data_IF_694728218157
#
_entry.id   IF_694728218157
#
_cell.length_a   1.000
_cell.length_b   1.000
_cell.length_c   1.000
_cell.angle_alpha   90.00
_cell.angle_beta   90.00
_cell.angle_gamma   90.00
#
_symmetry.space_group_name_H-M   'P 1'
#
loop_
_entity.id
_entity.type
_entity.pdbx_description
1 polymer ?
#
# COMPACT_ATOMS: atom_id res chain seq x y z
N UNK A 1 -21.96 -11.80 28.62
CA UNK A 1 -21.87 -11.42 27.54
C UNK A 1 -20.36 -10.89 27.40
N UNK A 2 -19.28 -12.00 27.43
CA UNK A 2 -17.91 -11.70 27.64
C UNK A 2 -17.53 -11.42 26.61
N UNK A 3 -16.80 -9.57 26.00
CA UNK A 3 -16.28 -9.31 24.79
C UNK A 3 -14.77 -9.90 24.93
N UNK A 4 -14.48 -10.92 25.24
CA UNK A 4 -12.91 -11.29 24.48
C UNK A 4 -12.62 -10.56 23.52
N UNK A 5 -11.64 -9.51 23.50
CA UNK A 5 -11.02 -8.87 23.09
C UNK A 5 -9.63 -10.08 22.48
N UNK A 6 -9.30 -10.52 20.85
CA UNK A 6 -8.46 -11.26 20.62
C UNK A 6 -6.95 -10.67 21.27
N UNK A 7 -6.58 -11.48 22.16
CA UNK A 7 -4.90 -11.32 22.04
C UNK A 7 -3.94 -10.47 20.78
N UNK A 8 -3.15 -9.92 20.74
CA UNK A 8 -2.01 -8.85 20.38
C UNK A 8 -1.02 -10.27 19.91
N UNK A 9 -1.92 -10.77 18.74
CA UNK A 9 -1.19 -11.17 17.70
C UNK A 9 0.25 -10.11 17.31
N UNK A 10 1.22 -10.55 17.56
CA UNK A 10 3.10 -10.60 17.19
C UNK A 10 2.80 -9.52 15.96
N UNK A 11 3.18 -8.16 16.22
CA UNK A 11 3.54 -6.92 15.32
C UNK A 11 4.16 -7.43 14.05
N UNK A 12 5.32 -8.65 14.31
CA UNK A 12 6.56 -8.80 13.11
C UNK A 12 6.06 -9.14 11.68
N UNK A 13 4.72 -9.54 11.23
CA UNK A 13 4.51 -10.81 10.45
C UNK A 13 3.79 -9.79 8.89
N UNK A 14 3.06 -8.49 9.73
CA UNK A 14 2.13 -7.89 8.41
C UNK A 14 2.97 -7.90 6.83
N UNK A 15 4.65 -7.73 6.95
CA UNK A 15 5.11 -7.86 5.52
C UNK A 15 5.12 -8.94 4.70
N UNK A 16 5.05 -10.23 5.62
CA UNK A 16 5.06 -11.46 5.08
C UNK A 16 3.66 -11.86 4.67
N UNK A 17 3.87 -12.42 2.87
CA UNK A 17 2.13 -13.33 2.41
C UNK A 17 1.67 -14.84 3.40
N UNK A 18 0.41 -14.55 3.67
CA UNK A 18 0.13 -15.38 3.93
C UNK A 18 0.06 -16.82 3.64
N UNK A 19 0.38 -17.10 2.40
CA UNK A 19 0.19 -18.25 1.67
C UNK A 19 1.75 -19.03 1.52
N UNK A 20 2.71 -18.09 1.26
CA UNK A 20 4.19 -18.59 1.17
C UNK A 20 5.22 -17.93 2.33
N UNK A 21 5.13 -16.89 3.41
CA UNK A 21 5.66 -16.80 4.41
C UNK A 21 7.19 -15.80 3.89
N UNK A 22 6.89 -15.62 2.56
CA UNK A 22 7.99 -14.60 2.12
C UNK A 22 7.79 -13.43 2.00
N UNK A 23 8.91 -12.25 2.40
CA UNK A 23 8.40 -10.86 2.50
C UNK A 23 8.09 -10.59 0.96
N UNK A 24 7.30 -9.70 1.24
CA UNK A 24 6.50 -8.63 0.18
C UNK A 24 7.67 -8.37 -0.47
N UNK A 25 7.60 -7.77 -2.04
CA UNK A 25 8.67 -6.79 -2.40
C UNK A 25 7.68 -5.95 -3.48
N UNK A 26 8.18 -4.68 -3.92
CA UNK A 26 7.95 -3.68 -4.81
C UNK A 26 8.87 -4.19 -5.99
N UNK A 27 10.14 -4.81 -6.01
CA UNK A 27 10.86 -5.42 -7.03
C UNK A 27 10.21 -5.90 -8.17
N UNK A 28 9.91 -5.64 -9.44
CA UNK A 28 9.41 -6.36 -10.37
C UNK A 28 10.32 -7.51 -10.93
N UNK A 29 9.94 -8.62 -10.93
CA UNK A 29 10.52 -10.00 -11.64
C UNK A 29 11.89 -10.21 -11.43
N UNK A 30 11.97 -10.52 -10.31
CA UNK A 30 14.18 -11.00 -10.26
C UNK A 30 14.09 -12.12 -11.01
N UNK A 31 15.23 -12.22 -11.69
CA UNK A 31 15.64 -13.73 -12.64
C UNK A 31 15.48 -14.62 -11.36
N UNK A 32 15.12 -15.66 -11.24
CA UNK A 32 15.34 -16.32 -10.25
C UNK A 32 16.36 -17.44 -10.58
N UNK A 33 16.91 -18.05 -9.53
CA UNK A 33 18.12 -19.06 -10.15
C UNK A 33 17.83 -20.18 -11.22
N UNK A 34 17.06 -20.16 -11.73
CA UNK A 34 16.26 -21.63 -12.60
C UNK A 34 15.43 -20.34 -14.08
N UNK A 35 15.54 -19.14 -13.84
CA UNK A 35 14.37 -18.62 -15.36
C UNK A 35 13.51 -18.52 -14.73
N UNK A 36 12.85 -19.05 -13.60
CA UNK A 36 11.22 -18.03 -13.58
C UNK A 36 11.22 -17.07 -12.82
N UNK A 37 10.59 -15.69 -13.43
CA UNK A 37 10.22 -14.94 -12.50
C UNK A 37 9.32 -14.64 -11.49
N UNK A 38 9.89 -14.49 -10.31
CA UNK A 38 8.69 -14.25 -9.35
C UNK A 38 8.49 -12.82 -8.47
N UNK A 39 6.84 -12.39 -8.63
CA UNK A 39 6.84 -11.54 -7.98
C UNK A 39 6.18 -11.43 -7.12
N UNK A 40 7.23 -10.89 -6.00
CA UNK A 40 6.44 -10.75 -4.49
C UNK A 40 5.73 -9.54 -4.06
N UNK A 41 5.32 -8.43 -5.20
CA UNK A 41 3.96 -7.33 -5.30
C UNK A 41 3.23 -7.78 -4.54
N UNK A 42 2.64 -7.35 -3.21
CA UNK A 42 1.31 -7.39 -2.14
C UNK A 42 -0.12 -7.58 -2.80
N UNK A 43 -1.12 -7.83 -3.62
CA UNK A 43 -2.24 -7.52 -4.16
C UNK A 43 -3.31 -8.20 -2.82
N UNK A 44 -4.47 -7.16 -3.26
CA UNK A 44 -5.71 -7.55 -2.62
C UNK A 44 -6.21 -8.70 -2.90
N UNK A 45 -7.31 -9.35 -2.38
CA UNK A 45 -7.93 -10.00 -2.52
C UNK A 45 -9.36 -9.86 -2.55
N UNK A 46 -10.58 -10.60 -3.28
CA UNK A 46 -11.25 -9.70 -3.17
C UNK A 46 -12.31 -9.65 -1.30
N UNK A 47 -11.49 -10.45 -0.37
CA UNK A 47 -11.94 -10.41 0.72
C UNK A 47 -10.98 -9.39 1.63
N UNK A 48 -10.21 -8.40 0.89
CA UNK A 48 -9.66 -7.43 2.07
C UNK A 48 -8.10 -7.82 2.27
N UNK A 49 -7.92 -9.25 2.17
CA UNK A 49 -6.99 -9.46 2.67
C UNK A 49 -5.75 -10.08 1.22
N UNK A 50 -4.24 -9.73 1.95
CA UNK A 50 -3.05 -9.43 0.66
C UNK A 50 -2.42 -10.86 0.70
N UNK A 51 -2.26 -11.13 -0.18
CA UNK A 51 -0.98 -12.37 -1.22
C UNK A 51 -0.51 -11.81 -2.25
N UNK A 52 0.81 -12.40 -2.02
CA UNK A 52 1.71 -12.05 -3.26
C UNK A 52 1.03 -12.44 -4.45
N UNK A 53 1.68 -11.91 -5.57
CA UNK A 53 1.42 -11.63 -7.35
C UNK A 53 1.70 -13.36 -7.39
N UNK A 54 3.29 -13.65 -7.23
CA UNK A 54 3.33 -15.12 -7.29
C UNK A 54 2.10 -16.36 -6.85
N UNK A 55 1.53 -16.13 -5.40
CA UNK A 55 0.83 -17.22 -5.17
C UNK A 55 -0.60 -16.71 -5.54
N UNK A 56 -1.03 -15.74 -6.02
CA UNK A 56 -1.71 -15.65 -6.27
C UNK A 56 -2.01 -16.40 -8.28
N UNK A 57 -1.18 -15.77 -8.97
CA UNK A 57 -0.60 -16.96 -10.12
C UNK A 57 -0.62 -18.27 -9.77
N UNK A 58 0.14 -19.15 -9.12
CA UNK A 58 0.34 -20.45 -8.66
C UNK A 58 -0.96 -21.42 -8.42
N UNK A 59 -1.77 -20.62 -7.87
CA UNK A 59 -2.86 -20.80 -7.37
C UNK A 59 -4.39 -20.80 -7.97
N UNK A 60 -4.24 -20.12 -8.93
CA UNK A 60 -4.88 -19.38 -10.35
C UNK A 60 -4.34 -21.15 -11.58
N UNK A 61 -2.92 -20.90 -11.94
CA UNK A 61 -2.58 -22.41 -12.58
C UNK A 61 -2.95 -23.63 -12.19
N UNK A 62 -3.02 -23.81 -10.78
CA UNK A 62 -2.96 -25.32 -10.16
C UNK A 62 -4.31 -25.28 -9.76
N UNK A 63 -5.14 -24.46 -9.17
CA UNK A 63 -6.38 -24.92 -8.87
C UNK A 63 -7.63 -24.05 -9.47
N UNK A 64 -7.10 -23.34 -10.77
CA UNK A 64 -8.30 -22.56 -11.08
C UNK A 64 -9.12 -21.31 -10.46
N UNK A 65 -8.78 -21.32 -9.08
CA UNK A 65 -9.07 -19.96 -7.94
C UNK A 65 -7.95 -19.87 -7.28
N UNK A 66 -8.76 -18.72 -6.42
CA UNK A 66 -7.61 -18.08 -5.30
C UNK A 66 -8.70 -18.32 -4.10
N UNK A 67 -7.83 -18.89 -3.14
CA UNK A 67 -8.76 -19.01 -1.98
C UNK A 67 -7.78 -18.13 -0.83
N UNK A 68 -8.47 -17.25 -0.20
CA UNK A 68 -7.72 -16.68 1.22
C UNK A 68 -7.14 -17.52 2.53
N UNK A 69 -5.65 -17.39 2.77
CA UNK A 69 -5.27 -18.22 3.72
C UNK A 69 -5.81 -17.15 4.76
N UNK A 70 -6.38 -16.26 5.26
CA UNK A 70 -6.54 -15.97 6.53
C UNK A 70 -8.14 -15.88 6.90
N UNK A 71 -8.77 -15.79 5.58
CA UNK A 71 -10.57 -16.55 6.16
C UNK A 71 -11.04 -17.00 4.85
N UNK A 72 -10.47 -18.05 4.67
CA UNK A 72 -11.24 -19.03 3.61
C UNK A 72 -12.05 -18.54 2.62
N UNK A 73 -12.10 -17.19 2.10
CA UNK A 73 -13.28 -16.95 1.11
C UNK A 73 -12.30 -17.25 -0.35
N UNK A 74 -13.16 -17.77 -1.20
CA UNK A 74 -12.71 -18.08 -2.76
C UNK A 74 -12.48 -16.51 -3.20
N UNK A 75 -11.45 -16.16 -3.61
CA UNK A 75 -11.64 -14.74 -4.89
C UNK A 75 -12.82 -15.05 -5.68
N UNK A 76 -13.37 -14.32 -6.49
CA UNK A 76 -14.39 -14.78 -7.72
C UNK A 76 -13.45 -13.57 -8.68
N UNK A 77 -13.04 -14.34 -10.14
CA UNK A 77 -12.33 -13.88 -11.24
C UNK A 77 -13.63 -13.23 -11.96
N UNK A 78 -13.46 -11.90 -12.56
CA UNK A 78 -14.58 -11.39 -13.60
C UNK A 78 -14.30 -11.84 -14.87
N UNK A 79 -12.47 -12.38 -15.36
CA UNK A 79 -12.91 -13.04 -16.66
C UNK A 79 -12.31 -14.69 -16.45
N UNK A 80 -12.29 -14.89 -17.49
CA UNK A 80 -11.41 -16.71 -17.41
C UNK A 80 -10.43 -16.43 -17.15
N UNK A 81 -9.50 -17.93 -16.28
CA UNK A 81 -8.50 -17.87 -15.58
C UNK A 81 -7.09 -17.27 -16.76
N UNK A 82 -7.31 -17.43 -17.65
CA UNK A 82 -5.95 -17.69 -19.11
C UNK A 82 -6.02 -16.20 -19.51
N UNK A 83 -7.04 -15.24 -18.84
CA UNK A 83 -6.97 -14.13 -19.09
C UNK A 83 -6.61 -13.01 -18.22
N UNK A 84 -7.07 -13.72 -16.80
CA UNK A 84 -6.23 -12.87 -15.51
C UNK A 84 -5.10 -13.24 -15.14
N UNK A 85 -4.39 -14.47 -15.80
CA UNK A 85 -2.70 -14.75 -15.61
C UNK A 85 -2.16 -13.78 -16.34
N UNK A 86 -2.59 -13.38 -17.62
CA UNK A 86 -1.78 -12.34 -18.32
C UNK A 86 -1.72 -11.39 -17.53
N UNK A 87 -0.26 -10.54 -17.10
CA UNK A 87 0.21 -9.43 -16.57
C UNK A 87 -0.72 -8.36 -16.43
N UNK A 88 -0.88 -7.10 -17.09
CA UNK A 88 -1.43 -6.12 -16.67
C UNK A 88 -2.74 -6.71 -15.97
N UNK A 89 -3.60 -7.52 -16.12
CA UNK A 89 -5.20 -8.13 -16.22
C UNK A 89 -5.11 -8.46 -14.43
N UNK A 90 -3.90 -9.43 -14.13
CA UNK A 90 -4.04 -9.71 -12.87
C UNK A 90 -4.20 -8.61 -11.90
N UNK A 91 -3.08 -7.32 -12.12
CA UNK A 91 -3.48 -6.15 -11.62
C UNK A 91 -4.37 -5.64 -11.09
N UNK A 92 -5.22 -5.58 -11.96
CA UNK A 92 -6.63 -4.93 -12.13
C UNK A 92 -7.57 -5.90 -11.63
N UNK A 93 -7.39 -7.07 -11.44
CA UNK A 93 -8.91 -7.66 -11.07
C UNK A 93 -8.09 -7.91 -9.68
N UNK A 94 -7.19 -8.06 -8.98
CA UNK A 94 -6.25 -8.37 -7.77
C UNK A 94 -5.67 -6.97 -7.67
N UNK A 95 -5.81 -5.85 -6.89
CA UNK A 95 -5.08 -4.49 -7.08
C UNK A 95 -3.67 -4.69 -6.09
N UNK A 96 -2.62 -3.95 -6.37
CA UNK A 96 -2.01 -3.73 -5.22
C UNK A 96 -2.05 -3.14 -4.02
N UNK A 97 -1.80 -3.87 -3.34
CA UNK A 97 -1.68 -2.78 -2.04
C UNK A 97 -0.83 -2.10 -1.64
N UNK A 98 -1.27 -0.29 -2.20
CA UNK A 98 -0.14 0.37 -2.14
C UNK A 98 0.06 0.93 -0.90
N UNK A 99 -0.44 0.55 0.35
CA UNK A 99 -0.47 1.11 1.81
C UNK A 99 0.95 0.34 2.52
N UNK A 100 0.72 -1.33 2.15
CA UNK A 100 1.83 -2.28 2.63
C UNK A 100 3.03 -2.14 1.43
N UNK A 101 3.03 -1.31 0.61
CA UNK A 101 3.90 -1.36 -0.04
C UNK A 101 4.92 -0.06 0.33
N UNK A 102 4.41 0.58 0.49
CA UNK A 102 4.67 2.23 1.30
C UNK A 102 5.00 2.20 2.53
N UNK A 103 5.09 0.80 3.44
CA UNK A 103 5.50 0.64 4.74
C UNK A 103 6.69 -0.19 4.55
N UNK A 104 6.39 -1.25 3.00
CA UNK A 104 7.92 -1.80 2.91
C UNK A 104 9.04 -0.88 2.50
N UNK A 105 8.50 0.32 1.47
CA UNK A 105 9.72 1.16 1.10
C UNK A 105 10.15 1.79 2.27
N UNK A 106 9.72 2.44 2.78
CA UNK A 106 10.51 3.04 4.32
C UNK A 106 10.59 1.92 5.06
N UNK A 107 10.55 0.93 5.27
CA UNK A 107 10.87 -0.41 6.20
C UNK A 107 12.63 -0.52 5.92
N UNK A 108 13.26 -0.01 4.51
CA UNK A 108 13.62 -0.45 3.73
C UNK A 108 14.58 0.64 3.29
N UNK A 109 14.21 2.32 3.63
CA UNK A 109 15.15 3.14 3.38
C UNK A 109 15.36 3.44 4.99
N UNK A 110 14.99 2.28 6.68
CA UNK A 110 15.68 2.86 7.22
C UNK A 110 16.95 2.08 7.48
N UNK A 111 17.74 1.65 6.51
CA UNK A 111 18.56 0.61 6.47
C UNK A 111 19.88 1.58 5.85
N UNK A 112 19.51 2.73 5.50
CA UNK A 112 20.48 3.49 4.52
C UNK A 112 20.56 5.24 4.97
N UNK A 113 20.28 5.53 5.87
CA UNK A 113 19.59 6.84 6.32
C UNK A 113 19.76 7.34 7.78
N UNK A 114 20.69 6.92 8.30
CA UNK A 114 20.52 7.49 9.91
C UNK A 114 21.06 9.05 9.71
N UNK A 115 20.16 10.01 8.49
CA UNK A 115 20.07 11.23 8.32
C UNK A 115 19.15 11.91 7.37
N UNK A 116 17.81 11.26 7.89
CA UNK A 116 16.64 11.64 6.72
C UNK A 116 15.05 11.04 7.08
N UNK A 117 15.09 10.39 8.03
CA UNK A 117 14.10 10.61 8.85
C UNK A 117 13.39 10.77 10.31
N UNK A 118 14.54 11.53 11.32
CA UNK A 118 13.93 11.85 12.15
C UNK A 118 13.33 13.26 12.26
N UNK A 119 13.28 13.30 10.84
CA UNK A 119 12.28 15.24 10.49
C UNK A 119 10.86 15.71 10.09
N UNK A 120 10.25 14.14 10.63
CA UNK A 120 9.10 14.13 10.21
C UNK A 120 8.08 13.65 11.73
N UNK A 121 8.74 13.47 12.72
CA UNK A 121 7.95 13.33 13.86
C UNK A 121 9.10 13.69 15.36
N UNK A 122 9.79 14.59 15.04
CA UNK A 122 10.10 15.13 16.25
C UNK A 122 9.67 16.79 16.39
N UNK A 123 9.57 16.89 17.17
CA UNK A 123 8.76 18.11 17.43
C UNK A 123 9.96 19.36 17.49
N UNK A 124 9.27 20.23 16.60
CA UNK A 124 10.07 21.67 16.60
C UNK A 124 9.28 22.82 16.76
N UNK A 125 9.54 23.47 17.65
CA UNK A 125 8.98 24.72 18.48
C UNK A 125 9.51 25.84 17.16
N UNK A 126 9.16 27.03 16.78
CA UNK A 126 8.26 27.76 15.75
C UNK A 126 9.67 27.72 14.83
N UNK A 127 9.26 27.21 13.41
CA UNK A 127 9.42 27.65 12.44
C UNK A 127 8.60 28.18 11.61
N UNK A 128 7.94 29.66 11.80
CA UNK A 128 6.82 29.70 11.11
C UNK A 128 6.55 29.13 9.55
N UNK A 129 5.36 27.90 9.40
CA UNK A 129 5.60 27.48 7.98
C UNK A 129 4.10 28.09 7.54
N UNK A 130 4.94 29.04 6.74
CA UNK A 130 3.58 29.99 5.78
C UNK A 130 2.90 28.84 5.28
N UNK A 131 1.94 29.17 5.35
CA UNK A 131 0.83 28.20 4.85
C UNK A 131 0.33 28.27 3.54
N UNK A 132 -0.27 27.21 2.88
CA UNK A 132 0.13 27.26 1.26
C UNK A 132 -1.35 27.55 0.93
N UNK A 133 -1.90 28.13 -0.06
CA UNK A 133 -3.06 28.12 -0.71
C UNK A 133 -4.04 27.63 -0.45
N UNK A 134 -5.18 27.08 -0.02
CA UNK A 134 -5.80 25.83 0.21
C UNK A 134 -6.62 25.59 -1.46
N UNK A 135 -6.56 26.71 -2.47
CA UNK A 135 -7.38 26.11 -3.90
C UNK A 135 -6.37 25.75 -4.55
N UNK A 136 -4.81 26.21 -5.37
CA UNK A 136 -3.98 26.13 -5.67
C UNK A 136 -2.86 25.51 -5.20
N UNK A 137 -2.42 25.34 -3.86
CA UNK A 137 -1.78 24.71 -3.29
C UNK A 137 0.09 25.10 -3.75
N UNK A 138 -0.01 26.44 -4.36
CA UNK A 138 1.38 26.58 -5.30
C UNK A 138 1.97 27.86 -4.64
N UNK A 139 1.01 28.76 -3.66
CA UNK A 139 2.01 29.81 -3.38
C UNK A 139 1.56 29.70 -1.85
N UNK A 140 2.30 30.91 -1.11
CA UNK A 140 1.74 31.00 0.33
C UNK A 140 0.66 31.57 0.33
N UNK A 141 -0.17 31.23 1.69
CA UNK A 141 -1.62 32.18 1.62
C UNK A 141 -0.97 33.23 2.54
N UNK A 142 -1.81 34.40 2.14
CA UNK A 142 -1.43 35.43 2.84
C UNK A 142 -2.89 36.11 3.57
N UNK A 143 -3.80 35.44 3.00
CA UNK A 143 -5.47 35.86 3.64
C UNK A 143 -6.03 34.42 4.16
N UNK A 144 -6.77 34.90 4.97
CA UNK A 144 -7.82 34.14 5.47
C UNK A 144 -9.51 34.61 5.79
N UNK A 145 -9.96 33.44 4.98
CA UNK A 145 -11.61 33.44 5.05
C UNK A 145 -12.04 33.38 6.55
N UNK A 146 -13.03 34.23 6.77
CA UNK A 146 -13.75 34.48 7.71
C UNK A 146 -14.73 33.64 8.21
N UNK A 147 -15.29 33.36 7.59
CA UNK A 147 -16.19 32.07 7.10
C UNK A 147 -16.25 30.69 7.22
N UNK A 148 -15.14 30.30 7.01
CA UNK A 148 -14.40 28.40 6.82
C UNK A 148 -12.85 28.56 7.05
N UNK A 149 -12.27 29.61 7.87
CA UNK A 149 -11.06 29.58 8.48
C UNK A 149 -9.75 29.14 7.62
N UNK A 150 -10.39 28.81 5.72
CA UNK A 150 -9.15 28.48 4.93
C UNK A 150 -8.24 29.60 4.54
N UNK A 151 -7.14 29.20 4.29
CA UNK A 151 -6.32 30.37 3.65
C UNK A 151 -6.22 30.63 2.49
N UNK A 152 -6.03 31.52 1.65
CA UNK A 152 -5.86 31.65 0.35
C UNK A 152 -4.72 32.50 -0.48
N UNK A 153 -4.04 33.00 -1.73
CA UNK A 153 -4.19 33.85 -1.59
C UNK A 153 -4.17 35.13 -2.08
N UNK A 154 -3.53 35.95 -2.77
CA UNK A 154 -4.13 37.19 -2.64
C UNK A 154 -5.09 37.04 -4.50
N UNK A 155 -4.90 36.29 -5.00
CA UNK A 155 -5.35 35.79 -6.86
C UNK A 155 -6.60 34.76 -6.22
N UNK A 156 -6.82 34.10 -5.56
CA UNK A 156 -7.51 32.91 -5.36
C UNK A 156 -8.67 33.16 -4.20
N UNK A 157 -8.39 34.73 -3.54
CA UNK A 157 -9.09 35.09 -2.72
C UNK A 157 -10.65 36.30 -3.58
N UNK A 158 -9.99 36.89 -4.67
CA UNK A 158 -10.30 37.81 -5.66
C UNK A 158 -11.07 37.28 -6.51
N UNK A 159 -10.80 35.87 -6.52
CA UNK A 159 -11.74 34.90 -8.00
C UNK A 159 -13.31 34.73 -7.71
#
# INVERSE_FOLDING_TARGET
>A
MDFTIPSNANMNNKLLCGSCSKIFSFKEKTPGFHGLRKSYVPLILNCGHTVCEFCIESSLRERGKVICPDCCKVSVCSQPVENVIKDHQMRMEFPPNVYLIGEIATSFNNKFGNTLSSTLLTQQGPAKKEELCYECSQVAAKLKCEQCSDRFCDVCFKS
#
